data_IF_125564248764
#
_entry.id   IF_125564248764
#
_cell.length_a   1.000
_cell.length_b   1.000
_cell.length_c   1.000
_cell.angle_alpha   90.00
_cell.angle_beta   90.00
_cell.angle_gamma   90.00
#
_symmetry.space_group_name_H-M   'P 1'
#
loop_
_entity.id
_entity.type
_entity.pdbx_description
1 polymer ?
#
# COMPACT_ATOMS: atom_id res chain seq x y z
N UNK A 1 43.00 -22.12 0.39
CA UNK A 1 42.02 -21.48 1.27
C UNK A 1 41.99 -19.49 1.19
N UNK A 2 42.55 -19.40 -0.26
CA UNK A 2 43.26 -17.74 -0.82
C UNK A 2 42.68 -17.00 -1.32
N UNK A 3 41.19 -17.64 -2.06
CA UNK A 3 40.06 -17.18 -2.92
C UNK A 3 39.08 -16.45 -2.08
N UNK A 4 38.83 -16.81 -1.19
CA UNK A 4 37.96 -16.10 -0.31
C UNK A 4 38.40 -14.76 0.72
N UNK A 5 39.45 -14.98 0.90
CA UNK A 5 39.96 -13.87 1.45
C UNK A 5 40.18 -12.70 0.36
N UNK A 6 40.66 -13.06 -0.30
CA UNK A 6 40.90 -11.97 -1.43
C UNK A 6 39.75 -11.03 -1.63
N UNK A 7 38.33 -11.93 -1.93
CA UNK A 7 37.12 -11.63 -2.24
C UNK A 7 36.85 -10.02 -1.27
N UNK A 8 36.61 -11.01 0.39
CA UNK A 8 36.47 -10.26 1.56
C UNK A 8 37.44 -8.70 1.61
N UNK A 9 38.95 -8.94 1.36
CA UNK A 9 39.59 -7.54 1.27
C UNK A 9 38.92 -6.55 0.16
N UNK A 10 38.49 -7.27 -1.44
CA UNK A 10 38.27 -6.54 -2.23
C UNK A 10 36.71 -5.49 -1.86
N UNK A 11 35.82 -6.63 -1.30
CA UNK A 11 34.32 -5.84 -1.34
C UNK A 11 34.88 -4.81 0.25
N UNK A 12 35.40 -4.87 1.11
CA UNK A 12 36.06 -4.06 2.04
C UNK A 12 36.73 -2.83 1.54
N UNK A 13 37.59 -2.80 0.45
CA UNK A 13 38.12 -1.82 -0.11
C UNK A 13 37.36 -0.67 -0.99
N UNK A 14 36.75 -2.11 -1.61
CA UNK A 14 35.52 -1.10 -2.29
C UNK A 14 34.50 -0.19 -1.88
N UNK A 15 33.88 -0.61 -0.67
CA UNK A 15 33.24 -0.21 0.74
C UNK A 15 33.76 1.34 0.93
N UNK A 16 34.84 0.81 1.97
CA UNK A 16 36.09 2.23 2.11
C UNK A 16 36.08 3.02 1.00
N UNK A 17 36.71 2.88 -0.09
CA UNK A 17 37.23 3.67 -1.13
C UNK A 17 35.34 4.35 -1.34
N UNK A 18 34.21 3.71 -1.26
CA UNK A 18 33.02 4.69 -2.00
C UNK A 18 32.38 5.41 -0.20
N UNK A 19 33.25 5.16 0.33
CA UNK A 19 32.67 5.90 2.10
C UNK A 19 33.44 7.44 1.97
N UNK A 20 34.81 7.00 1.67
CA UNK A 20 35.78 8.39 1.45
C UNK A 20 35.58 9.21 0.12
N UNK A 21 35.00 8.45 -1.01
CA UNK A 21 34.48 9.48 -2.02
C UNK A 21 33.09 10.40 -1.79
N UNK A 22 32.09 9.88 -1.05
CA UNK A 22 30.76 10.13 -0.66
C UNK A 22 31.63 11.56 0.61
N UNK A 23 32.45 11.17 1.30
CA UNK A 23 32.96 12.14 2.29
C UNK A 23 33.54 13.44 1.58
N UNK A 24 34.42 13.18 0.58
CA UNK A 24 34.74 14.16 -0.37
C UNK A 24 34.18 14.85 -1.09
N UNK A 25 32.71 14.33 -1.45
CA UNK A 25 32.23 14.98 -2.19
C UNK A 25 30.93 15.97 -1.31
N UNK A 26 30.33 15.30 0.10
CA UNK A 26 29.89 16.24 0.98
C UNK A 26 30.87 17.58 1.55
N UNK A 27 31.92 17.29 1.80
CA UNK A 27 32.56 18.61 1.95
C UNK A 27 32.55 19.78 0.22
N UNK A 28 32.78 19.08 -0.39
CA UNK A 28 32.52 19.94 -1.41
C UNK A 28 31.43 21.24 -2.08
N UNK A 29 30.23 20.11 -1.45
CA UNK A 29 28.94 20.69 -1.81
C UNK A 29 28.84 21.77 -0.75
N UNK A 30 29.09 21.52 0.79
CA UNK A 30 29.24 22.22 2.08
C UNK A 30 29.91 23.31 1.50
N UNK A 31 31.12 23.65 0.77
CA UNK A 31 32.09 24.75 0.54
C UNK A 31 31.21 25.44 -0.30
N UNK A 32 30.35 24.75 -1.55
CA UNK A 32 29.73 25.47 -2.26
C UNK A 32 28.47 26.10 -1.74
N UNK A 33 27.84 25.50 -1.12
CA UNK A 33 26.99 26.32 -0.09
C UNK A 33 27.45 28.11 0.66
N UNK A 34 28.53 27.43 1.51
CA UNK A 34 29.19 28.58 2.20
C UNK A 34 29.89 29.74 0.97
N UNK A 35 29.49 29.44 0.20
CA UNK A 35 30.60 30.38 -0.86
C UNK A 35 29.19 31.10 -1.63
N UNK A 36 28.17 30.76 -1.38
CA UNK A 36 26.89 30.83 -2.33
C UNK A 36 26.72 31.04 -3.91
N UNK A 37 27.59 29.98 -4.26
CA UNK A 37 27.16 29.31 -5.90
C UNK A 37 26.28 28.72 -6.14
N UNK A 38 25.07 29.37 -6.02
CA UNK A 38 23.65 28.57 -6.55
C UNK A 38 23.95 27.89 -8.03
N UNK A 39 24.71 28.29 -8.99
CA UNK A 39 24.80 27.71 -10.33
C UNK A 39 25.30 26.03 -10.37
N UNK A 40 26.14 26.70 -9.80
CA UNK A 40 27.55 25.13 -9.56
C UNK A 40 26.78 24.25 -8.73
N UNK A 41 26.03 24.37 -7.50
CA UNK A 41 24.85 23.87 -7.01
C UNK A 41 24.13 22.81 -7.40
N UNK A 42 23.12 23.64 -8.45
CA UNK A 42 22.12 23.59 -9.03
C UNK A 42 22.47 22.74 -10.67
N UNK A 43 23.82 22.75 -10.87
CA UNK A 43 24.38 21.76 -11.98
C UNK A 43 24.87 20.42 -10.97
N UNK A 44 25.52 20.50 -10.27
CA UNK A 44 25.49 19.28 -9.43
C UNK A 44 24.48 18.47 -8.78
N UNK A 45 23.24 19.03 -8.70
CA UNK A 45 22.00 18.32 -8.29
C UNK A 45 21.55 17.92 -9.28
N UNK A 46 21.57 18.53 -10.72
CA UNK A 46 20.69 17.85 -11.99
C UNK A 46 21.75 16.66 -12.73
N UNK A 47 22.93 16.57 -12.08
CA UNK A 47 23.81 15.61 -12.37
C UNK A 47 23.59 14.28 -11.88
N UNK A 48 22.92 14.49 -10.45
CA UNK A 48 22.99 13.31 -9.30
C UNK A 48 21.40 12.95 -10.08
N UNK A 49 20.38 13.65 -9.96
CA UNK A 49 18.92 13.58 -9.62
C UNK A 49 18.42 13.12 -11.80
N UNK A 50 19.29 13.23 -12.57
CA UNK A 50 19.25 12.68 -14.18
C UNK A 50 18.12 13.76 -14.32
N UNK A 51 18.17 15.08 -13.96
CA UNK A 51 16.82 16.11 -13.89
C UNK A 51 17.07 16.76 -15.46
N UNK A 52 16.21 16.16 -16.28
CA UNK A 52 15.88 16.88 -17.74
C UNK A 52 14.69 18.14 -17.51
N UNK A 53 15.54 18.93 -17.74
CA UNK A 53 14.21 20.22 -18.00
C UNK A 53 13.14 19.74 -19.49
N UNK A 54 12.00 19.82 -18.94
CA UNK A 54 11.42 19.59 -20.18
C UNK A 54 11.30 20.83 -21.40
N UNK A 55 11.62 20.11 -22.29
CA UNK A 55 11.87 20.48 -23.89
C UNK A 55 10.61 21.32 -24.25
N UNK A 56 10.58 22.36 -24.27
CA UNK A 56 9.47 23.47 -24.85
C UNK A 56 9.09 23.26 -26.35
N UNK A 57 8.08 22.05 -26.30
CA UNK A 57 7.41 21.95 -27.56
C UNK A 57 6.08 22.29 -26.71
N UNK A 58 5.42 23.52 -27.57
CA UNK A 58 3.96 23.83 -27.32
C UNK A 58 3.46 22.86 -28.75
N UNK A 59 2.97 21.50 -28.51
CA UNK A 59 1.81 21.65 -29.42
C UNK A 59 0.12 21.68 -29.18
N UNK A 60 -0.02 23.05 -30.04
CA UNK A 60 -1.24 23.31 -30.20
C UNK A 60 -2.76 23.03 -29.86
N UNK A 61 -2.40 22.14 -29.06
CA UNK A 61 -3.77 21.28 -28.98
C UNK A 61 -4.59 21.53 -27.08
N UNK A 62 -4.13 22.66 -26.67
CA UNK A 62 -4.45 23.15 -25.72
C UNK A 62 -5.86 23.49 -25.44
N UNK A 63 -6.43 24.04 -26.86
CA UNK A 63 -7.72 25.12 -26.74
C UNK A 63 -9.07 23.75 -27.12
N UNK A 64 -8.67 22.68 -27.36
CA UNK A 64 -9.78 21.85 -27.57
C UNK A 64 -10.41 21.32 -26.16
N UNK A 65 -9.57 20.88 -25.12
CA UNK A 65 -9.94 20.54 -24.07
C UNK A 65 -10.51 21.39 -22.68
N UNK A 66 -10.21 22.67 -22.86
CA UNK A 66 -11.09 23.04 -21.88
C UNK A 66 -12.63 23.44 -22.17
N UNK A 67 -13.46 23.16 -23.53
CA UNK A 67 -14.74 23.09 -23.53
C UNK A 67 -15.61 21.73 -23.31
N UNK A 68 -13.97 20.85 -23.15
CA UNK A 68 -14.95 19.34 -22.51
C UNK A 68 -15.20 19.48 -20.63
N UNK A 69 -14.45 20.38 -20.24
CA UNK A 69 -14.47 20.33 -18.63
C UNK A 69 -15.85 21.53 -18.54
N UNK A 70 -16.28 22.06 -19.44
CA UNK A 70 -17.08 23.67 -19.18
C UNK A 70 -18.79 22.57 -19.13
N UNK A 71 -18.73 21.50 -20.16
CA UNK A 71 -19.89 20.29 -20.03
C UNK A 71 -20.18 19.79 -19.18
N UNK A 72 -19.17 19.55 -18.68
CA UNK A 72 -19.11 18.21 -17.41
C UNK A 72 -19.74 18.96 -15.74
N UNK A 73 -19.62 20.35 -15.85
CA UNK A 73 -20.56 21.32 -14.99
C UNK A 73 -21.52 21.64 -15.14
N UNK A 74 -22.49 21.37 -16.70
CA UNK A 74 -23.83 21.14 -16.27
C UNK A 74 -24.71 20.74 -16.00
N UNK A 75 -24.22 19.54 -16.34
CA UNK A 75 -25.18 17.82 -16.02
C UNK A 75 -24.74 17.79 -14.76
N UNK A 76 -24.07 18.31 -13.77
CA UNK A 76 -24.13 17.98 -12.29
C UNK A 76 -25.18 18.31 -11.19
N UNK A 77 -26.23 19.11 -11.74
CA UNK A 77 -27.31 20.07 -10.81
C UNK A 77 -28.13 19.35 -10.64
N UNK A 78 -28.48 17.63 -10.99
CA UNK A 78 -29.78 17.31 -10.45
C UNK A 78 -29.00 15.89 -9.49
N UNK A 79 -29.06 16.07 -8.36
CA UNK A 79 -29.09 15.51 -7.84
C UNK A 79 -29.49 15.92 -5.99
N UNK A 80 -30.95 14.80 -5.76
CA UNK A 80 -31.64 15.82 -5.08
C UNK A 80 -30.67 15.47 -3.57
N UNK A 81 -30.84 16.77 -2.85
CA UNK A 81 -30.60 16.51 -1.39
C UNK A 81 -31.87 15.54 -0.63
N UNK A 82 -31.45 14.54 -0.39
CA UNK A 82 -32.47 13.80 1.23
C UNK A 82 -31.02 13.83 2.11
N UNK A 83 -31.31 15.29 2.76
CA UNK A 83 -31.34 15.34 4.03
C UNK A 83 -32.20 14.36 5.27
N UNK A 84 -31.28 12.99 5.47
CA UNK A 84 -31.51 12.34 6.53
C UNK A 84 -30.30 12.31 7.67
N UNK A 85 -30.82 12.68 8.72
CA UNK A 85 -29.72 13.43 9.70
C UNK A 85 -29.93 12.10 10.00
N UNK A 86 -28.78 11.03 10.27
CA UNK A 86 -28.40 10.15 11.54
C UNK A 86 -27.03 10.65 11.81
N UNK A 87 -26.60 11.60 12.75
CA UNK A 87 -25.18 11.79 12.90
C UNK A 87 -24.99 10.75 13.70
N UNK A 88 -25.17 9.00 13.19
CA UNK A 88 -24.10 8.22 13.97
C UNK A 88 -22.65 7.95 13.80
N UNK A 89 -22.02 8.56 15.14
CA UNK A 89 -20.52 8.39 15.35
C UNK A 89 -19.54 8.49 14.21
N UNK A 90 -19.12 9.75 13.60
CA UNK A 90 -18.66 10.54 12.65
C UNK A 90 -16.80 9.66 12.72
N UNK A 91 -16.54 8.62 12.37
CA UNK A 91 -15.09 7.28 12.31
C UNK A 91 -14.21 9.60 12.54
N UNK A 92 -13.55 10.02 13.70
CA UNK A 92 -12.47 10.55 13.39
C UNK A 92 -11.41 9.66 13.49
N UNK A 93 -9.85 10.30 13.17
CA UNK A 93 -8.61 9.73 13.44
C UNK A 93 -8.25 10.49 14.14
N UNK A 94 -7.52 10.17 15.16
CA UNK A 94 -6.54 10.41 16.13
C UNK A 94 -5.39 10.73 15.71
N UNK A 95 -4.09 11.79 16.44
CA UNK A 95 -3.34 11.41 15.92
C UNK A 95 -2.44 10.65 16.30
N UNK A 96 -2.82 9.83 17.51
CA UNK A 96 -2.36 8.97 18.59
C UNK A 96 -2.01 7.97 17.88
N UNK A 97 -3.24 7.44 16.74
CA UNK A 97 -3.57 6.48 16.15
C UNK A 97 -2.68 6.44 14.85
N UNK A 98 -2.67 7.20 13.87
CA UNK A 98 -1.68 7.76 12.91
C UNK A 98 -0.31 7.43 13.10
N UNK A 99 -0.08 8.02 14.89
CA UNK A 99 1.79 8.26 15.44
C UNK A 99 1.58 6.27 15.20
N UNK A 100 0.86 5.54 16.08
CA UNK A 100 0.99 4.25 16.59
C UNK A 100 0.81 3.35 15.33
N UNK A 101 -0.26 3.59 14.16
CA UNK A 101 0.20 2.97 12.59
C UNK A 101 1.49 2.76 12.00
N UNK A 102 1.94 4.24 12.33
CA UNK A 102 3.51 4.48 11.58
C UNK A 102 4.70 3.89 12.07
N UNK A 103 4.19 3.45 14.05
CA UNK A 103 5.31 3.16 14.67
C UNK A 103 5.34 1.54 14.07
N UNK A 104 4.16 1.13 13.99
CA UNK A 104 3.82 -0.64 13.50
C UNK A 104 4.24 -0.77 12.23
N UNK A 105 4.57 0.07 11.39
CA UNK A 105 5.02 0.08 9.76
C UNK A 105 6.70 -1.01 10.08
N UNK A 106 6.35 -1.99 9.25
CA UNK A 106 7.52 -2.96 8.63
C UNK A 106 8.26 -1.72 7.81
N UNK A 107 9.71 -1.74 8.25
CA UNK A 107 10.83 -0.88 8.07
C UNK A 107 11.07 -1.70 6.69
N UNK A 108 11.03 -3.14 6.26
CA UNK A 108 11.94 -3.77 5.13
C UNK A 108 11.09 -3.70 4.10
N UNK A 109 9.49 -3.18 3.84
CA UNK A 109 9.00 -3.38 2.71
C UNK A 109 9.20 -2.60 1.75
N UNK A 110 8.97 -2.52 0.50
CA UNK A 110 9.08 -1.72 0.00
C UNK A 110 7.87 -0.65 -0.03
N UNK A 111 8.63 0.51 -0.30
CA UNK A 111 7.98 2.19 -0.69
C UNK A 111 7.21 1.94 -2.03
N UNK A 112 6.16 2.42 -1.86
CA UNK A 112 4.86 2.49 -3.27
C UNK A 112 5.61 3.54 -4.48
N UNK A 113 4.47 4.02 -5.43
CA UNK A 113 5.02 4.96 -6.30
C UNK A 113 5.55 6.25 -5.64
N UNK A 114 4.92 6.69 -4.42
CA UNK A 114 5.22 7.81 -3.43
C UNK A 114 6.73 7.83 -3.32
N UNK A 115 7.28 6.80 -2.90
CA UNK A 115 8.60 6.83 -2.75
C UNK A 115 9.27 7.20 -1.22
N UNK A 116 8.07 6.86 -0.63
CA UNK A 116 7.88 6.91 1.29
C UNK A 116 8.10 5.38 1.38
N UNK A 117 9.34 5.50 1.67
CA UNK A 117 9.64 3.73 2.42
C UNK A 117 9.00 3.75 4.12
N UNK A 118 8.56 3.02 4.66
CA UNK A 118 8.08 2.84 6.19
C UNK A 118 9.54 3.08 7.10
N UNK A 119 10.52 3.15 6.36
CA UNK A 119 11.59 3.70 7.54
C UNK A 119 11.57 4.85 7.77
N UNK A 120 11.11 5.83 6.92
CA UNK A 120 11.26 7.32 6.97
C UNK A 120 9.46 7.51 7.81
N UNK A 121 8.66 6.71 7.46
CA UNK A 121 7.28 6.61 8.41
C UNK A 121 7.58 6.47 9.86
N UNK A 122 8.31 5.31 10.20
CA UNK A 122 8.89 4.70 11.52
C UNK A 122 9.55 5.94 12.38
N UNK A 123 10.53 6.79 11.73
CA UNK A 123 11.52 7.36 12.43
C UNK A 123 10.81 8.78 12.96
N UNK A 124 10.12 9.12 11.38
CA UNK A 124 9.69 10.75 11.66
C UNK A 124 8.02 10.33 11.83
N UNK A 125 7.70 9.56 12.98
CA UNK A 125 6.29 9.45 12.99
C UNK A 125 5.68 10.15 13.99
N UNK A 126 6.82 10.76 14.71
CA UNK A 126 5.47 11.94 16.21
C UNK A 126 6.00 13.21 14.97
N UNK A 127 6.62 13.33 14.30
CA UNK A 127 6.69 15.10 12.87
C UNK A 127 5.91 14.82 12.27
N UNK A 128 5.47 13.67 11.30
CA UNK A 128 4.61 13.00 10.64
C UNK A 128 2.88 12.85 10.48
N UNK A 129 2.88 12.58 12.02
CA UNK A 129 1.30 12.08 12.56
C UNK A 129 0.38 13.36 12.38
N UNK A 130 0.21 14.47 13.06
CA UNK A 130 -0.04 15.87 12.72
C UNK A 130 -0.55 16.03 11.27
N UNK A 131 0.38 16.17 10.99
CA UNK A 131 -0.04 16.96 8.86
C UNK A 131 -1.07 15.35 8.50
N UNK A 132 -0.37 14.15 8.76
CA UNK A 132 -0.96 13.13 8.12
C UNK A 132 -2.12 13.00 8.36
N UNK A 133 -2.70 13.09 9.87
CA UNK A 133 -3.95 12.99 10.51
C UNK A 133 -5.22 14.20 9.70
N UNK A 134 -4.89 14.99 9.38
CA UNK A 134 -5.03 16.28 8.93
C UNK A 134 -5.69 15.61 7.38
N UNK A 135 -4.92 15.34 6.77
CA UNK A 135 -4.96 14.85 5.47
C UNK A 135 -5.88 13.47 5.40
N UNK A 136 -5.62 12.43 6.49
CA UNK A 136 -6.48 11.37 6.82
C UNK A 136 -8.25 11.73 6.43
N UNK A 137 -8.39 13.05 7.77
CA UNK A 137 -9.81 13.04 8.48
C UNK A 137 -10.83 14.20 6.87
N UNK A 138 -9.57 15.26 6.51
CA UNK A 138 -9.84 15.31 5.33
C UNK A 138 -10.54 14.48 4.17
N UNK A 139 -9.91 13.71 3.73
CA UNK A 139 -9.93 12.37 2.63
C UNK A 139 -11.42 11.55 3.41
N UNK A 140 -11.32 11.79 4.14
CA UNK A 140 -12.87 11.01 5.30
C UNK A 140 -13.90 11.69 4.61
N UNK A 141 -13.77 13.02 5.23
CA UNK A 141 -14.82 13.51 5.28
C UNK A 141 -15.42 14.35 3.71
N UNK A 142 -14.56 14.16 2.84
CA UNK A 142 -14.54 14.84 1.28
C UNK A 142 -14.65 13.55 0.64
N UNK A 143 -15.06 12.48 1.39
CA UNK A 143 -14.27 10.74 0.67
C UNK A 143 -13.48 11.34 -1.17
N UNK A 144 -12.69 12.31 -0.68
CA UNK A 144 -11.50 11.87 -1.41
C UNK A 144 -10.12 11.74 -1.50
N UNK A 145 -9.59 10.47 -1.44
CA UNK A 145 -8.03 10.27 -1.96
C UNK A 145 -7.51 11.10 -2.34
N UNK A 146 -6.34 11.79 -1.77
CA UNK A 146 -5.41 12.34 -2.87
C UNK A 146 -4.72 11.26 -3.83
N UNK A 147 -4.53 11.67 -5.35
CA UNK A 147 -3.55 10.75 -6.24
C UNK A 147 -3.04 10.40 -6.37
N UNK A 148 -1.72 10.76 -5.50
CA UNK A 148 -0.65 10.07 -5.38
C UNK A 148 -0.70 8.98 -3.90
N UNK A 149 -1.43 8.87 -3.33
CA UNK A 149 -1.85 7.63 -2.75
C UNK A 149 -2.64 6.70 -3.32
N UNK A 150 -3.64 6.83 -4.35
CA UNK A 150 -4.11 5.93 -5.43
C UNK A 150 -3.22 4.99 -6.78
N UNK A 151 -2.09 5.73 -6.42
CA UNK A 151 -1.30 4.87 -7.58
C UNK A 151 -0.76 3.85 -6.63
N UNK A 152 -0.57 2.72 -7.87
CA UNK A 152 0.37 1.41 -7.88
C UNK A 152 0.89 1.18 -8.76
N UNK A 153 2.37 0.53 -8.27
CA UNK A 153 3.47 -0.22 -8.90
C UNK A 153 3.41 -2.29 -9.29
N UNK A 154 2.49 -2.73 -10.31
CA UNK A 154 2.35 -4.12 -10.58
C UNK A 154 3.53 -4.59 -10.67
N UNK A 155 4.04 -5.52 -9.72
CA UNK A 155 5.16 -6.23 -9.80
C UNK A 155 4.89 -7.74 -9.92
N UNK A 156 5.18 -8.38 -11.12
CA UNK A 156 4.92 -9.78 -11.77
C UNK A 156 6.08 -10.33 -10.84
N UNK A 157 4.92 -11.44 -10.04
CA UNK A 157 5.63 -12.46 -8.94
C UNK A 157 5.36 -13.71 -9.46
N UNK A 158 6.75 -14.65 -9.48
CA UNK A 158 6.27 -15.87 -10.05
C UNK A 158 5.68 -16.94 -9.05
N UNK A 159 4.91 -18.20 -9.14
CA UNK A 159 4.21 -18.53 -8.74
C UNK A 159 5.30 -19.89 -8.70
N UNK A 160 5.96 -20.25 -9.38
CA UNK A 160 6.95 -21.79 -9.99
C UNK A 160 8.45 -20.95 -10.08
N UNK A 161 9.36 -21.95 -9.67
CA UNK A 161 10.48 -21.44 -10.02
C UNK A 161 10.73 -21.21 -11.37
N UNK A 162 10.46 -21.87 -12.34
CA UNK A 162 10.38 -21.67 -13.90
C UNK A 162 9.03 -20.78 -14.63
N UNK A 163 8.55 -19.93 -14.72
CA UNK A 163 7.39 -19.41 -15.57
C UNK A 163 7.39 -19.81 -16.64
N UNK A 164 6.64 -19.78 -17.22
CA UNK A 164 6.52 -20.16 -18.60
C UNK A 164 5.14 -19.56 -19.22
N UNK A 165 4.01 -18.97 -19.05
CA UNK A 165 3.21 -18.25 -19.00
C UNK A 165 2.99 -16.57 -18.57
N UNK A 166 2.21 -15.75 -18.89
CA UNK A 166 1.50 -14.63 -17.54
C UNK A 166 0.92 -15.40 -16.66
N UNK A 167 0.02 -16.13 -16.89
CA UNK A 167 -0.67 -16.74 -15.82
C UNK A 167 0.10 -17.56 -14.55
N UNK A 168 1.51 -18.07 -14.77
CA UNK A 168 2.36 -18.69 -13.91
C UNK A 168 2.75 -17.41 -12.78
N UNK A 169 2.63 -15.73 -13.26
CA UNK A 169 2.71 -14.77 -12.39
C UNK A 169 1.69 -14.72 -11.33
N UNK A 170 1.57 -13.98 -9.90
CA UNK A 170 0.89 -13.36 -9.50
C UNK A 170 1.11 -11.67 -9.54
N UNK A 171 0.22 -10.40 -10.08
CA UNK A 171 0.89 -9.53 -10.11
C UNK A 171 0.56 -8.83 -8.86
N UNK A 172 1.29 -8.43 -7.84
CA UNK A 172 1.21 -8.03 -6.46
C UNK A 172 1.76 -6.49 -6.89
N UNK A 173 0.92 -5.66 -6.26
CA UNK A 173 -0.14 -4.14 -6.43
C UNK A 173 1.42 -3.52 -5.32
N UNK A 174 2.05 -2.89 -5.76
CA UNK A 174 2.81 -1.72 -4.58
C UNK A 174 2.34 -0.19 -4.65
N UNK A 175 1.06 -0.55 -3.23
CA UNK A 175 0.87 0.56 -2.81
C UNK A 175 1.28 1.50 -1.98
N UNK A 176 1.36 2.78 -2.05
CA UNK A 176 1.77 3.53 -0.84
C UNK A 176 1.55 2.95 0.43
N UNK A 177 2.93 3.65 1.25
CA UNK A 177 2.63 3.01 2.60
C UNK A 177 1.95 3.79 3.44
N UNK A 178 1.44 5.01 3.44
CA UNK A 178 0.75 5.63 4.14
C UNK A 178 -0.49 5.31 4.04
N UNK A 179 -1.05 5.11 2.25
CA UNK A 179 -1.98 4.82 2.15
C UNK A 179 -2.94 3.37 2.77
N UNK A 180 -1.90 2.45 3.33
CA UNK A 180 -2.14 1.30 3.85
C UNK A 180 -2.31 1.54 5.27
N UNK A 181 -1.45 2.40 5.88
CA UNK A 181 -1.90 2.86 7.27
C UNK A 181 -3.50 3.62 7.86
N UNK A 182 -3.96 4.37 6.34
CA UNK A 182 -5.06 5.15 6.37
C UNK A 182 -6.06 3.20 6.60
N UNK A 183 -5.71 2.65 5.14
CA UNK A 183 -6.48 1.48 4.97
C UNK A 183 -6.79 0.35 6.56
N UNK A 184 -5.89 0.24 7.29
CA UNK A 184 -5.54 -0.25 8.28
C UNK A 184 -6.59 0.54 9.41
N UNK A 185 -6.25 1.61 9.87
CA UNK A 185 -7.56 2.51 10.22
C UNK A 185 -9.01 2.41 10.11
N UNK A 186 -9.16 2.38 8.77
CA UNK A 186 -10.51 1.95 8.43
C UNK A 186 -11.13 0.77 8.67
N UNK A 187 -9.96 -0.10 8.12
CA UNK A 187 -10.81 -1.65 8.83
C UNK A 187 -10.54 -2.09 10.26
N UNK A 188 -9.42 -1.71 10.67
CA UNK A 188 -9.78 -1.80 12.34
C UNK A 188 -11.62 -0.92 13.15
N UNK A 189 -11.60 -0.32 12.08
CA UNK A 189 -13.35 1.05 12.78
C UNK A 189 -14.31 -0.17 12.03
N UNK A 190 -13.96 -0.36 10.93
CA UNK A 190 -15.16 -1.65 9.86
C UNK A 190 -15.11 -2.91 10.71
N UNK A 191 -13.92 -3.31 11.47
CA UNK A 191 -14.18 -4.39 12.03
C UNK A 191 -15.22 -4.51 13.42
N UNK A 192 -14.61 -3.81 14.31
CA UNK A 192 -14.97 -2.91 15.88
C UNK A 192 -16.59 -3.18 15.61
N UNK A 193 -16.94 -2.62 14.32
CA UNK A 193 -18.72 -2.24 13.66
C UNK A 193 -19.54 -3.03 13.38
N UNK A 194 -18.60 -4.93 13.06
CA UNK A 194 -19.13 -5.97 12.43
C UNK A 194 -19.53 -6.69 13.81
N UNK A 195 -20.38 -7.55 13.51
CA UNK A 195 -21.50 -8.24 14.56
C UNK A 195 -20.48 -9.50 15.00
N UNK A 196 -20.91 -9.59 16.59
CA UNK A 196 -20.13 -10.45 16.74
C UNK A 196 -20.60 -12.38 16.48
N UNK A 197 -21.37 -11.89 15.59
CA UNK A 197 -22.18 -13.43 14.66
C UNK A 197 -21.51 -13.52 13.07
N UNK A 198 -19.98 -13.59 13.30
CA UNK A 198 -19.54 -13.80 12.12
C UNK A 198 -19.35 -15.50 11.92
N UNK A 199 -19.19 -16.20 10.85
CA UNK A 199 -19.83 -17.58 11.20
C UNK A 199 -18.82 -18.61 11.56
N UNK A 200 -19.24 -19.06 12.66
CA UNK A 200 -18.19 -19.63 13.37
C UNK A 200 -17.22 -20.66 12.47
N UNK A 201 -17.84 -20.95 11.43
CA UNK A 201 -16.72 -22.00 10.66
C UNK A 201 -16.17 -21.03 9.32
N UNK A 202 -15.76 -19.87 9.81
CA UNK A 202 -15.21 -18.85 8.80
C UNK A 202 -13.27 -19.20 9.62
N UNK A 203 -12.43 -19.23 8.86
CA UNK A 203 -11.13 -19.61 9.32
C UNK A 203 -10.40 -18.48 8.82
N UNK A 204 -10.10 -18.10 7.68
CA UNK A 204 -9.96 -17.56 7.32
C UNK A 204 -10.32 -15.72 7.76
N UNK A 205 -8.93 -15.10 7.39
CA UNK A 205 -9.22 -13.18 7.86
C UNK A 205 -9.55 -13.53 9.34
N UNK A 206 -9.79 -13.87 10.38
CA UNK A 206 -10.19 -14.11 11.39
C UNK A 206 -9.33 -14.31 12.62
N UNK A 207 -9.04 -13.39 13.61
CA UNK A 207 -7.65 -13.29 14.85
C UNK A 207 -7.77 -14.78 15.60
N UNK A 208 -6.72 -15.30 15.58
CA UNK A 208 -6.77 -16.40 16.63
C UNK A 208 -7.32 -17.76 15.78
N UNK A 209 -7.33 -17.84 14.38
CA UNK A 209 -7.77 -19.14 13.48
C UNK A 209 -7.11 -19.08 12.41
N UNK A 210 -6.11 -20.04 12.32
CA UNK A 210 -5.60 -20.97 11.01
C UNK A 210 -5.95 -21.82 9.96
N UNK A 211 -5.33 -21.86 9.27
CA UNK A 211 -5.67 -23.37 8.01
C UNK A 211 -5.65 -24.22 8.61
N UNK A 212 -4.28 -24.77 9.53
CA UNK A 212 -4.55 -25.83 10.53
C UNK A 212 -5.91 -26.32 11.19
N UNK A 213 -6.32 -25.18 12.05
CA UNK A 213 -7.62 -25.32 12.51
C UNK A 213 -8.89 -25.68 11.38
N UNK A 214 -8.95 -25.37 10.41
CA UNK A 214 -9.91 -25.50 9.46
C UNK A 214 -9.42 -27.03 9.17
N UNK A 215 -8.44 -27.20 8.65
CA UNK A 215 -8.25 -28.71 8.28
C UNK A 215 -8.58 -29.69 9.31
N UNK A 216 -7.94 -29.52 11.09
CA UNK A 216 -8.51 -30.60 12.12
C UNK A 216 -9.60 -30.39 12.11
N UNK A 217 -10.64 -29.45 12.28
CA UNK A 217 -11.64 -29.60 11.98
C UNK A 217 -12.70 -30.18 11.01
N UNK A 218 -12.32 -30.23 9.69
CA UNK A 218 -12.39 -30.97 8.70
C UNK A 218 -12.41 -32.33 9.21
N UNK A 219 -11.38 -32.78 9.36
CA UNK A 219 -10.67 -34.25 9.73
C UNK A 219 -11.44 -34.68 10.72
N UNK A 220 -11.94 -34.11 11.99
CA UNK A 220 -12.40 -34.08 13.36
C UNK A 220 -13.82 -34.99 12.94
N UNK A 221 -14.15 -33.50 12.02
CA UNK A 221 -15.93 -33.99 11.31
C UNK A 221 -16.19 -35.72 10.93
N UNK A 222 -15.41 -35.39 10.14
CA UNK A 222 -15.08 -36.90 8.98
C UNK A 222 -14.90 -37.68 9.72
N UNK A 223 -14.10 -37.94 10.44
CA UNK A 223 -13.22 -39.42 10.97
C UNK A 223 -14.62 -39.55 11.95
N UNK A 224 -14.98 -38.75 12.61
CA UNK A 224 -15.99 -38.96 13.99
C UNK A 224 -17.44 -39.33 12.92
N UNK A 225 -17.98 -38.99 11.87
CA UNK A 225 -18.76 -39.63 10.97
C UNK A 225 -18.69 -40.84 10.57
N UNK A 226 -17.16 -41.28 10.24
CA UNK A 226 -17.23 -42.48 9.62
C UNK A 226 -17.05 -44.02 11.32
N UNK A 227 -17.09 -43.28 12.17
CA UNK A 227 -16.18 -44.11 13.30
C UNK A 227 -18.14 -44.69 13.70
N UNK A 228 -18.75 -43.86 13.52
CA UNK A 228 -20.41 -44.04 13.94
C UNK A 228 -21.12 -45.20 13.74
N UNK A 229 -20.77 -45.73 12.37
CA UNK A 229 -21.56 -47.09 11.59
C UNK A 229 -20.68 -47.52 10.99
N UNK A 230 -20.82 -48.74 10.78
CA UNK A 230 -20.20 -49.44 9.57
C UNK A 230 -21.10 -49.20 8.37
N UNK A 231 -20.27 -48.85 7.57
CA UNK A 231 -20.76 -48.31 6.19
C UNK A 231 -21.10 -47.03 5.64
N UNK A 232 -20.70 -45.76 6.96
CA UNK A 232 -20.78 -44.28 6.26
C UNK A 232 -19.66 -44.27 5.66
N UNK A 233 -19.85 -43.43 4.79
CA UNK A 233 -19.19 -42.52 3.66
C UNK A 233 -19.24 -40.99 3.98
N UNK A 234 -17.90 -40.57 3.74
CA UNK A 234 -17.99 -38.84 3.43
C UNK A 234 -17.74 -38.73 2.01
N UNK A 235 -18.68 -37.89 1.90
CA UNK A 235 -18.58 -36.46 0.44
C UNK A 235 -17.84 -35.18 0.19
N UNK A 236 -17.01 -34.64 0.04
CA UNK A 236 -16.39 -33.18 0.25
C UNK A 236 -16.54 -32.52 -1.54
N UNK A 237 -17.12 -31.38 -0.82
CA UNK A 237 -16.94 -30.33 -2.16
C UNK A 237 -16.61 -29.05 -1.91
N UNK A 238 -15.57 -29.10 -2.69
CA UNK A 238 -14.47 -27.86 -2.59
C UNK A 238 -14.97 -27.14 -3.73
N UNK A 239 -15.63 -26.18 -3.29
CA UNK A 239 -16.19 -25.13 -4.25
C UNK A 239 -14.82 -23.42 -4.37
N UNK A 240 -14.60 -22.91 -5.29
CA UNK A 240 -13.42 -22.01 -5.25
C UNK A 240 -14.52 -20.67 -6.37
N UNK A 241 -13.82 -19.49 -5.80
CA UNK A 241 -14.66 -18.36 -6.63
C UNK A 241 -13.57 -18.18 -7.24
N UNK A 242 -13.72 -18.07 -8.80
CA UNK A 242 -12.95 -16.85 -9.64
C UNK A 242 -12.99 -15.43 -9.69
N UNK A 243 -11.40 -14.65 -9.36
CA UNK A 243 -11.30 -14.03 -9.15
C UNK A 243 -12.01 -13.38 -8.16
N UNK A 244 -12.47 -13.72 -6.82
CA UNK A 244 -13.16 -12.84 -6.06
C UNK A 244 -12.97 -11.70 -5.78
N UNK A 245 -12.13 -10.78 -5.56
CA UNK A 245 -12.39 -9.33 -5.02
C UNK A 245 -12.27 -8.55 -6.33
N UNK A 246 -12.35 -8.78 -7.98
CA UNK A 246 -12.63 -8.75 -9.21
C UNK A 246 -14.15 -8.10 -9.58
N UNK A 247 -15.17 -9.41 -8.59
CA UNK A 247 -16.36 -9.78 -9.35
C UNK A 247 -17.15 -8.53 -7.67
N UNK A 248 -16.67 -8.26 -6.80
CA UNK A 248 -17.37 -7.88 -5.69
C UNK A 248 -18.39 -6.80 -6.60
N UNK A 249 -19.33 -7.02 -5.96
CA UNK A 249 -20.78 -5.26 -6.57
C UNK A 249 -20.53 -4.67 -5.15
N UNK A 250 -20.37 -3.11 -5.75
CA UNK A 250 -20.32 -2.41 -4.42
C UNK A 250 -21.17 -2.13 -3.78
N UNK A 251 -22.51 -2.12 -4.55
CA UNK A 251 -23.83 -1.93 -3.74
C UNK A 251 -24.16 -2.97 -3.08
N UNK A 252 -24.16 -4.32 -3.47
CA UNK A 252 -24.22 -5.43 -2.41
C UNK A 252 -23.51 -5.53 -1.01
N UNK A 253 -22.47 -4.80 -1.56
CA UNK A 253 -21.10 -4.57 -0.46
C UNK A 253 -21.20 -3.58 0.48
N UNK A 254 -21.82 -2.17 -0.12
CA UNK A 254 -22.29 -1.37 0.95
C UNK A 254 -23.47 -1.21 1.65
N UNK A 255 -24.87 -2.36 1.43
CA UNK A 255 -25.76 -2.91 2.01
C UNK A 255 -25.41 -3.29 3.19
N UNK A 256 -24.44 -4.21 2.91
CA UNK A 256 -23.83 -4.93 3.98
C UNK A 256 -22.91 -4.66 5.00
N UNK A 257 -22.47 -3.85 4.84
CA UNK A 257 -21.29 -2.89 5.59
C UNK A 257 -22.48 -1.71 6.49
#
# INVERSE_FOLDING_TARGET
MDSYNSYSMAASYNVRKAKEVKQRYGRKLESQLQQSDSRSLWQGLRTITDYKAPTSAIDANAKANANVIANAKANASSCRQEENANTENAFIISEHDVRRAFRRVNTRKAAGPDGISGRVLRACADQLAPVITVIFNLSLIQSVIPTCFKESIIVPVPKKTHPASLNDYRPVALTSVVMKCLERLVRDFIISSLPDTLDPLQFAYCPNRSTDDAISHLLHTSLTHLDTRKGNYVKMLFVDYSSAFNTIILSTLTTKL
#
